data_IF_577030915111
#
_entry.id   IF_577030915111
#
_cell.length_a   1.000
_cell.length_b   1.000
_cell.length_c   1.000
_cell.angle_alpha   90.00
_cell.angle_beta   90.00
_cell.angle_gamma   90.00
#
_symmetry.space_group_name_H-M   'P 1'
#
loop_
_entity.id
_entity.type
_entity.pdbx_description
1 polymer ?
#
# COMPACT_ATOMS: atom_id res chain seq x y z
N UNK A 1 15.04 12.87 36.03
CA UNK A 1 13.48 12.11 34.65
C UNK A 1 14.28 12.47 33.76
N UNK A 2 14.89 11.11 32.97
CA UNK A 2 15.27 11.47 31.11
C UNK A 2 14.12 11.50 30.42
N UNK A 3 14.17 12.65 29.54
CA UNK A 3 12.96 12.87 28.44
C UNK A 3 13.67 12.14 27.56
N UNK A 4 12.23 10.39 27.24
CA UNK A 4 12.33 10.33 26.13
C UNK A 4 12.97 10.86 24.86
N UNK A 5 13.72 10.53 24.54
CA UNK A 5 14.27 11.25 22.93
C UNK A 5 13.19 10.16 22.16
N UNK A 6 12.04 11.63 21.55
CA UNK A 6 10.97 10.96 20.53
C UNK A 6 11.31 11.47 19.26
N UNK A 7 12.13 10.59 18.26
CA UNK A 7 12.01 11.23 17.71
C UNK A 7 10.93 10.87 16.34
N UNK A 8 10.95 11.93 16.14
CA UNK A 8 9.72 12.65 15.18
C UNK A 8 10.07 12.25 13.76
N UNK A 9 11.59 11.98 12.93
CA UNK A 9 12.63 11.77 11.96
C UNK A 9 11.87 9.95 11.42
N UNK A 10 11.32 9.05 12.44
CA UNK A 10 10.86 8.17 12.25
C UNK A 10 9.75 7.78 10.89
N UNK A 11 8.92 9.01 10.69
CA UNK A 11 7.94 9.32 9.94
C UNK A 11 8.11 8.95 8.50
N UNK A 12 9.66 8.84 8.13
CA UNK A 12 9.87 8.53 6.63
C UNK A 12 10.61 7.37 6.95
N UNK A 13 10.35 6.08 7.76
CA UNK A 13 10.72 4.91 8.07
C UNK A 13 10.70 4.69 6.30
N UNK A 14 11.53 4.51 5.63
CA UNK A 14 11.74 3.33 3.95
C UNK A 14 11.92 2.35 4.32
N UNK A 15 12.47 1.54 5.39
CA UNK A 15 12.51 0.31 5.62
C UNK A 15 11.29 -0.21 5.86
N UNK A 16 10.15 0.54 6.82
CA UNK A 16 8.92 -0.02 7.07
C UNK A 16 7.92 0.40 5.71
N UNK A 17 8.28 1.11 4.75
CA UNK A 17 7.61 1.54 3.69
C UNK A 17 7.49 0.24 3.00
N UNK A 18 9.39 -0.13 2.59
CA UNK A 18 9.78 -1.24 2.31
C UNK A 18 8.69 -2.62 2.26
N UNK A 19 9.05 -2.99 3.90
CA UNK A 19 8.54 -3.98 4.07
C UNK A 19 6.54 -3.98 3.87
N UNK A 20 6.04 -3.03 3.82
CA UNK A 20 4.37 -2.48 3.30
C UNK A 20 4.07 -2.66 2.21
N UNK A 21 4.91 -2.65 1.43
CA UNK A 21 4.54 -2.78 0.15
C UNK A 21 4.91 -3.49 -0.33
N UNK A 22 6.23 -4.74 0.36
CA UNK A 22 6.22 -6.07 -0.12
C UNK A 22 5.23 -6.57 0.14
N UNK A 23 4.73 -6.42 1.68
CA UNK A 23 3.32 -7.19 2.15
C UNK A 23 2.41 -6.89 1.60
N UNK A 24 2.58 -6.04 0.88
CA UNK A 24 0.57 -5.95 -0.05
C UNK A 24 1.35 -6.42 -1.56
N UNK A 25 2.33 -6.13 -2.26
CA UNK A 25 2.44 -7.25 -3.63
C UNK A 25 2.67 -8.50 -3.04
N UNK A 26 2.87 -9.02 -1.75
CA UNK A 26 2.80 -10.44 -1.71
C UNK A 26 1.30 -10.97 -1.72
N UNK A 27 0.66 -10.28 -0.62
CA UNK A 27 -0.82 -10.54 -0.54
C UNK A 27 -1.93 -10.36 -1.76
N UNK A 28 -1.44 -9.50 -2.77
CA UNK A 28 -2.09 -9.01 -3.81
C UNK A 28 -1.64 -10.04 -5.27
N UNK A 29 -0.87 -10.89 -5.34
CA UNK A 29 -0.09 -12.17 -5.61
C UNK A 29 -0.99 -13.13 -5.70
N UNK A 30 -1.55 -13.27 -4.26
CA UNK A 30 -2.19 -14.87 -3.58
C UNK A 30 -3.95 -14.51 -4.19
N UNK A 31 -4.31 -13.39 -4.74
CA UNK A 31 -5.50 -13.13 -5.15
C UNK A 31 -5.45 -13.57 -6.81
N UNK A 32 -4.76 -14.01 -7.43
CA UNK A 32 -4.32 -14.40 -8.53
C UNK A 32 -5.44 -13.66 -9.71
N UNK A 33 -5.25 -12.02 -9.50
CA UNK A 33 -6.24 -11.22 -10.27
C UNK A 33 -5.34 -11.17 -11.53
N UNK A 34 -6.27 -10.48 -12.41
CA UNK A 34 -5.74 -10.07 -14.08
C UNK A 34 -5.13 -8.91 -13.83
N UNK A 35 -5.58 -8.28 -12.60
CA UNK A 35 -5.49 -6.75 -12.94
C UNK A 35 -3.81 -6.49 -12.37
N UNK A 36 -2.87 -5.83 -13.20
CA UNK A 36 -1.45 -6.00 -12.94
C UNK A 36 -1.30 -5.04 -11.94
N UNK A 37 -0.05 -5.45 -10.79
CA UNK A 37 0.32 -4.49 -9.91
C UNK A 37 1.34 -3.34 -10.61
N UNK A 38 0.56 -2.31 -10.67
CA UNK A 38 1.07 -1.09 -11.41
C UNK A 38 2.17 -0.10 -10.31
N UNK A 39 2.89 0.93 -10.57
CA UNK A 39 3.35 2.11 -9.83
C UNK A 39 1.48 2.56 -9.50
N UNK A 40 0.81 3.57 -9.79
CA UNK A 40 -0.32 4.07 -9.76
C UNK A 40 -0.99 3.76 -7.88
N UNK A 41 -1.55 2.19 -7.76
CA UNK A 41 -1.48 1.31 -7.21
C UNK A 41 -1.10 1.51 -6.17
N UNK A 42 0.23 1.25 -5.93
CA UNK A 42 1.31 1.32 -4.99
C UNK A 42 1.42 2.98 -3.85
N UNK A 43 1.18 3.59 -5.31
CA UNK A 43 1.08 5.08 -4.57
C UNK A 43 -0.05 5.26 -3.61
N UNK A 44 -0.87 4.42 -3.74
CA UNK A 44 -1.99 4.60 -2.97
C UNK A 44 -2.42 3.83 -1.40
N UNK A 45 -0.99 3.10 -1.32
CA UNK A 45 -1.35 1.95 -0.36
C UNK A 45 -0.80 2.52 0.99
N UNK A 46 0.58 3.26 0.87
CA UNK A 46 1.32 3.78 2.29
C UNK A 46 0.27 5.20 2.81
N UNK A 47 -0.12 5.92 1.95
CA UNK A 47 -1.32 7.07 2.51
C UNK A 47 -2.52 6.45 2.99
N UNK A 48 -3.18 5.61 2.69
CA UNK A 48 -4.42 4.79 3.35
C UNK A 48 -3.81 4.18 4.24
N UNK A 49 -2.67 3.16 4.50
CA UNK A 49 -1.90 2.58 5.68
C UNK A 49 -1.77 3.20 6.81
N UNK A 50 -1.42 4.49 6.89
CA UNK A 50 -0.38 5.28 7.53
C UNK A 50 -1.54 6.27 8.49
N UNK A 51 -2.50 6.42 7.51
CA UNK A 51 -4.08 7.62 8.08
C UNK A 51 -4.10 6.29 9.41
N UNK A 52 -4.79 6.69 10.10
CA UNK A 52 -5.13 6.09 11.13
C UNK A 52 -6.76 5.64 11.18
N UNK A 53 -7.55 7.34 11.19
CA UNK A 53 -8.75 7.17 10.13
C UNK A 53 -8.90 6.06 9.63
N UNK A 54 -8.55 6.13 8.35
CA UNK A 54 -8.67 5.12 7.47
C UNK A 54 -8.44 3.25 7.99
N UNK A 55 -7.29 3.32 8.96
CA UNK A 55 -7.28 2.15 9.38
C UNK A 55 -8.15 1.65 10.50
N UNK A 56 -8.70 2.44 11.11
CA UNK A 56 -9.80 2.39 12.29
C UNK A 56 -11.14 2.14 11.44
N UNK A 57 -11.67 3.07 10.34
CA UNK A 57 -12.55 2.16 9.47
C UNK A 57 -12.57 1.23 8.55
N UNK A 58 -11.43 0.89 8.28
CA UNK A 58 -10.86 -0.61 7.58
C UNK A 58 -10.99 -1.70 8.32
N UNK A 59 -10.84 -1.33 9.53
CA UNK A 59 -10.42 -2.88 10.42
C UNK A 59 -12.06 -3.05 10.81
N UNK A 60 -13.13 -2.45 11.12
CA UNK A 60 -14.27 -2.55 11.17
C UNK A 60 -15.43 -3.41 9.82
N UNK A 61 -14.31 -4.16 9.29
CA UNK A 61 -14.59 -4.27 7.93
C UNK A 61 -14.74 -5.66 7.36
N UNK A 62 -15.32 -6.57 6.79
CA UNK A 62 -15.20 -7.56 6.11
C UNK A 62 -13.92 -7.09 4.73
N UNK A 63 -13.28 -8.19 5.03
CA UNK A 63 -12.62 -8.31 3.34
C UNK A 63 -12.93 -8.88 2.18
N UNK A 64 -14.35 -9.32 2.28
CA UNK A 64 -15.02 -9.77 1.48
C UNK A 64 -16.02 -8.92 0.85
N UNK A 65 -16.48 -7.50 1.21
CA UNK A 65 -17.02 -6.73 1.32
C UNK A 65 -16.48 -5.85 -0.15
N UNK A 66 -17.58 -5.17 -1.05
CA UNK A 66 -17.00 -4.73 -1.76
C UNK A 66 -16.38 -3.71 -2.02
N UNK A 67 -15.24 -3.28 -2.53
CA UNK A 67 -14.20 -2.36 -2.35
C UNK A 67 -14.55 -1.37 -2.57
N UNK A 68 -15.89 -1.11 -3.96
CA UNK A 68 -16.18 -0.40 -4.23
C UNK A 68 -17.47 0.56 -3.85
N UNK A 69 -18.13 -0.17 -2.90
CA UNK A 69 -19.24 0.15 -2.26
C UNK A 69 -18.43 0.58 -0.96
N UNK A 70 -17.41 0.00 -0.49
CA UNK A 70 -16.79 0.95 1.21
C UNK A 70 -15.87 2.07 0.50
N UNK A 71 -15.38 2.34 -0.47
CA UNK A 71 -14.76 3.57 -0.92
C UNK A 71 -15.84 4.63 -1.29
N UNK A 72 -17.16 4.49 -1.87
CA UNK A 72 -17.83 5.17 -1.65
C UNK A 72 -19.13 6.08 -0.86
N UNK A 73 -18.78 4.44 0.17
CA UNK A 73 -20.01 4.94 1.47
C UNK A 73 -18.91 5.94 2.83
N UNK A 74 -17.06 5.70 2.49
CA UNK A 74 -16.53 6.15 3.21
C UNK A 74 -15.64 7.41 3.23
N UNK A 75 -16.47 8.37 3.12
CA UNK A 75 -15.48 9.74 2.33
C UNK A 75 -14.23 9.86 3.20
N UNK A 76 -13.59 9.37 4.31
CA UNK A 76 -12.71 9.60 5.18
C UNK A 76 -11.48 8.56 4.41
N UNK A 77 -11.49 8.22 3.89
CA UNK A 77 -10.54 7.32 2.77
C UNK A 77 -10.27 8.14 1.67
N UNK A 78 -10.87 9.35 1.14
CA UNK A 78 -10.97 10.29 0.38
C UNK A 78 -10.34 11.59 0.64
N UNK A 79 -10.76 11.75 1.85
CA UNK A 79 -10.20 12.89 2.60
C UNK A 79 -8.78 13.66 2.23
N UNK A 80 -8.46 14.80 1.84
CA UNK A 80 -6.91 14.95 2.12
C UNK A 80 -5.70 13.58 1.03
N UNK A 81 -6.33 13.09 0.04
CA UNK A 81 -5.91 11.88 -0.40
C UNK A 81 -5.08 12.05 -0.78
N UNK A 82 -4.92 13.28 -2.37
CA UNK A 82 -4.51 13.72 -2.71
C UNK A 82 -3.09 14.00 -1.86
N UNK A 83 -2.94 15.14 -0.88
CA UNK A 83 -2.18 15.46 -0.25
C UNK A 83 -1.17 14.79 0.62
N UNK A 84 -1.74 13.28 1.14
CA UNK A 84 -1.02 12.27 1.56
C UNK A 84 -0.51 11.30 0.64
N UNK A 85 -1.23 11.23 -0.83
CA UNK A 85 -0.51 10.39 -1.63
C UNK A 85 0.97 11.68 -1.82
N UNK A 86 0.60 12.68 -2.10
CA UNK A 86 2.16 13.54 -2.38
C UNK A 86 2.86 13.76 -1.45
N UNK A 87 2.38 13.70 -0.50
CA UNK A 87 3.57 13.51 1.00
C UNK A 87 4.21 12.12 1.27
N UNK A 88 3.59 10.95 0.94
CA UNK A 88 3.89 9.95 1.21
C UNK A 88 5.21 9.31 -0.86
N UNK A 89 4.99 10.12 -1.51
CA UNK A 89 5.38 9.27 -2.85
C UNK A 89 6.85 9.13 -2.77
N UNK A 90 7.66 9.94 -2.22
CA UNK A 90 9.27 9.65 -2.18
C UNK A 90 9.35 8.46 -1.26
N UNK A 91 8.87 8.31 -0.30
CA UNK A 91 9.09 7.12 1.22
C UNK A 91 8.64 5.91 0.50
N UNK A 92 7.61 5.69 -0.91
CA UNK A 92 6.95 4.63 -1.17
C UNK A 92 7.72 4.31 -2.55
N UNK A 93 8.74 5.27 -3.35
CA UNK A 93 9.59 5.13 -4.11
C UNK A 93 10.99 4.69 -3.27
N UNK A 94 11.31 5.01 -2.37
CA UNK A 94 12.63 4.60 -1.45
C UNK A 94 12.47 3.37 -1.04
N UNK A 95 10.80 2.82 -0.84
CA UNK A 95 10.37 1.38 -0.03
C UNK A 95 10.41 0.77 -1.28
N UNK A 96 10.12 0.77 -2.40
CA UNK A 96 10.06 -0.02 -3.58
C UNK A 96 11.45 -0.35 -3.82
N UNK A 97 12.63 0.54 -3.88
CA UNK A 97 13.71 0.96 -4.59
C UNK A 97 14.49 -0.02 -3.27
N UNK A 98 14.11 0.14 -1.96
CA UNK A 98 15.09 -1.18 -1.34
C UNK A 98 14.13 -2.26 -1.36
N UNK A 99 13.12 -2.26 -1.43
CA UNK A 99 12.43 -3.83 -1.80
C UNK A 99 12.91 -5.14 -2.97
N UNK A 100 12.98 -3.79 -4.07
CA UNK A 100 14.33 -4.28 -5.25
C UNK A 100 15.27 -4.61 -5.03
N UNK A 101 15.89 -3.97 -4.25
CA UNK A 101 17.83 -4.31 -4.30
C UNK A 101 17.87 -5.50 -3.18
N UNK A 102 16.87 -5.50 -2.71
CA UNK A 102 16.71 -6.72 -1.45
C UNK A 102 16.58 -7.49 -1.75
N UNK A 103 15.86 -7.88 -3.53
CA UNK A 103 15.48 -8.85 -4.20
C UNK A 103 14.25 -9.42 -3.27
N UNK A 104 13.56 -8.83 -3.00
CA UNK A 104 12.18 -9.09 -2.37
C UNK A 104 10.69 -8.79 -3.74
N UNK A 105 11.32 -7.60 -4.64
CA UNK A 105 9.90 -7.29 -5.58
C UNK A 105 10.63 -7.57 -6.42
N UNK A 106 10.02 -7.86 -7.92
CA UNK A 106 10.73 -7.85 -9.07
C UNK A 106 9.68 -6.50 -9.58
N UNK A 107 10.64 -6.29 -10.86
CA UNK A 107 9.66 -4.95 -11.59
C UNK A 107 9.55 -5.81 -13.05
N UNK A 108 9.25 -5.53 -13.85
CA UNK A 108 9.02 -5.81 -15.48
C UNK A 108 8.34 -4.24 -16.08
N UNK A 109 9.19 -4.15 -17.32
CA UNK A 109 8.73 -3.27 -17.89
C UNK A 109 8.42 -3.47 -19.04
N UNK A 110 6.88 -3.06 -19.68
CA UNK A 110 6.34 -3.08 -20.16
C UNK A 110 6.43 -2.13 -21.33
N UNK A 111 6.49 -2.64 -22.89
CA UNK A 111 6.19 -2.00 -24.07
C UNK A 111 6.49 -0.71 -23.95
N UNK A 112 4.94 -0.19 -23.25
CA UNK A 112 4.29 0.84 -23.24
C UNK A 112 4.90 2.10 -22.72
N UNK A 113 5.89 1.84 -21.11
CA UNK A 113 6.46 2.03 -20.24
C UNK A 113 6.06 2.26 -19.40
N UNK A 114 5.01 1.68 -19.12
CA UNK A 114 4.47 1.46 -17.73
C UNK A 114 5.20 0.21 -17.00
N UNK A 115 5.38 0.14 -15.63
CA UNK A 115 6.00 -0.93 -14.72
C UNK A 115 4.95 -1.92 -13.94
N UNK A 116 5.43 -2.82 -13.90
CA UNK A 116 4.39 -3.95 -13.72
C UNK A 116 5.32 -4.45 -12.15
N UNK A 117 5.31 -4.59 -11.20
CA UNK A 117 5.55 -5.09 -9.90
C UNK A 117 4.87 -6.40 -9.57
N UNK A 118 5.84 -7.44 -8.75
CA UNK A 118 5.45 -9.15 -8.78
C UNK A 118 6.19 -9.54 -7.34
N UNK A 119 5.76 -10.13 -7.12
CA UNK A 119 7.07 -10.56 -5.84
C UNK A 119 8.23 -11.64 -6.18
N UNK A 120 8.84 -11.68 -5.40
CA UNK A 120 10.50 -13.01 -5.65
C UNK A 120 10.05 -14.20 -4.98
N UNK A 121 10.22 -15.05 -5.45
CA UNK A 121 10.70 -16.18 -4.73
C UNK A 121 11.82 -16.37 -3.13
N UNK A 122 12.08 -15.01 -3.13
CA UNK A 122 13.04 -14.63 -1.97
C UNK A 122 12.09 -14.65 -0.71
N UNK A 123 12.67 -15.32 0.18
CA UNK A 123 12.57 -15.40 1.51
C UNK A 123 12.59 -13.90 2.50
N UNK A 124 11.46 -13.61 3.13
CA UNK A 124 11.68 -12.27 3.79
C UNK A 124 12.70 -12.40 4.89
N UNK A 125 13.37 -11.85 5.72
CA UNK A 125 14.43 -11.95 6.58
C UNK A 125 13.75 -12.22 7.47
N UNK A 126 14.36 -13.15 8.39
CA UNK A 126 14.11 -13.82 9.31
C UNK A 126 13.67 -12.57 10.46
N UNK A 127 12.80 -12.68 11.23
CA UNK A 127 12.13 -11.93 12.54
C UNK A 127 11.44 -10.61 12.01
N UNK A 128 11.28 -10.39 10.64
CA UNK A 128 11.11 -8.90 10.32
C UNK A 128 9.53 -8.60 10.30
N UNK A 129 8.54 -9.51 10.33
CA UNK A 129 7.32 -10.40 9.75
C UNK A 129 6.84 -9.40 11.44
N UNK A 130 7.20 -10.30 12.19
CA UNK A 130 6.66 -10.02 13.92
C UNK A 130 7.17 -8.73 14.34
N UNK A 131 7.96 -7.77 13.72
CA UNK A 131 8.36 -5.93 13.84
C UNK A 131 7.41 -5.58 13.58
N UNK A 132 6.46 -5.45 12.62
CA UNK A 132 5.60 -4.42 11.62
C UNK A 132 4.43 -4.66 13.04
N UNK A 133 3.72 -3.21 12.35
CA UNK A 133 2.41 -3.13 13.33
C UNK A 133 1.62 -4.14 12.65
N UNK A 134 0.46 -5.07 13.79
CA UNK A 134 -0.36 -6.11 13.37
C UNK A 134 -1.53 -5.30 12.42
N UNK A 135 -1.92 -3.64 12.60
CA UNK A 135 -3.01 -2.80 12.33
C UNK A 135 -3.04 -2.64 11.03
N UNK A 136 -1.40 -2.50 11.11
CA UNK A 136 -1.19 -1.57 9.19
C UNK A 136 -0.91 -3.17 8.63
N UNK A 137 -0.77 -4.25 9.21
CA UNK A 137 -0.60 -5.40 8.04
C UNK A 137 -1.59 -5.58 7.67
N UNK A 138 -2.71 -5.56 8.64
CA UNK A 138 -4.37 -6.27 8.80
C UNK A 138 -5.00 -5.14 7.27
N UNK A 139 -4.92 -3.83 7.47
CA UNK A 139 -5.18 -2.94 6.46
C UNK A 139 -4.33 -3.09 5.40
N UNK A 140 -3.34 -3.62 5.18
CA UNK A 140 -2.54 -3.84 4.08
C UNK A 140 -2.89 -4.99 3.30
N UNK A 141 -3.54 -5.67 4.12
CA UNK A 141 -4.02 -7.05 3.42
C UNK A 141 -4.98 -7.06 2.85
N UNK A 142 -6.32 -6.43 3.49
CA UNK A 142 -7.54 -5.86 3.02
C UNK A 142 -7.21 -4.87 2.05
N UNK A 143 -6.35 -3.82 1.78
CA UNK A 143 -5.85 -3.42 0.61
C UNK A 143 -5.80 -4.17 -0.30
N UNK A 144 -4.81 -5.15 -0.06
CA UNK A 144 -4.24 -5.75 -1.36
C UNK A 144 -5.05 -6.47 -2.48
N UNK A 145 -6.33 -7.34 -1.36
CA UNK A 145 -7.64 -7.95 -1.73
C UNK A 145 -8.44 -7.21 -2.41
N UNK A 146 -8.84 -6.09 -2.25
CA UNK A 146 -9.43 -4.86 -2.52
C UNK A 146 -9.35 -4.62 -3.66
N UNK A 147 -7.97 -4.54 -3.76
CA UNK A 147 -7.01 -3.57 -5.54
C UNK A 147 -6.75 -4.82 -6.45
N UNK A 148 -6.93 -5.92 -5.99
CA UNK A 148 -6.81 -6.98 -6.72
C UNK A 148 -8.17 -6.95 -7.87
N UNK A 149 -9.31 -6.59 -6.79
CA UNK A 149 -10.84 -7.06 -7.78
C UNK A 149 -10.80 -5.70 -8.73
N UNK A 150 -10.41 -4.59 -8.85
CA UNK A 150 -10.81 -3.06 -9.08
C UNK A 150 -9.52 -3.07 -9.91
N UNK A 151 -9.63 -2.59 -11.72
CA UNK A 151 -8.34 -1.84 -12.18
C UNK A 151 -8.11 -0.68 -12.09
N UNK A 152 -7.03 -0.11 -12.30
CA UNK A 152 -6.49 1.10 -11.60
C UNK A 152 -6.89 2.21 -11.69
N UNK A 153 -7.55 2.61 -12.68
CA UNK A 153 -8.27 3.51 -13.46
C UNK A 153 -9.65 3.77 -12.79
N UNK A 154 -10.22 2.80 -12.07
CA UNK A 154 -11.30 2.33 -11.61
C UNK A 154 -10.88 3.22 -10.08
N UNK A 155 -10.06 2.44 -9.56
CA UNK A 155 -9.52 2.81 -8.10
C UNK A 155 -9.40 4.43 -8.31
N UNK A 156 -8.54 5.32 -9.32
CA UNK A 156 -8.56 6.50 -9.64
C UNK A 156 -9.43 7.05 -9.33
N UNK A 157 -10.78 7.07 -10.17
CA UNK A 157 -11.73 7.62 -10.54
C UNK A 157 -12.32 7.72 -9.57
N UNK A 158 -12.50 6.59 -8.62
CA UNK A 158 -13.21 6.28 -7.00
C UNK A 158 -12.78 7.82 -6.14
N UNK A 159 -11.29 7.04 -5.98
CA UNK A 159 -10.43 8.24 -4.67
C UNK A 159 -10.55 9.34 -5.17
N UNK A 160 -10.69 10.08 -6.16
CA UNK A 160 -10.16 11.48 -6.65
C UNK A 160 -10.95 12.15 -7.39
N UNK A 161 -12.47 11.12 -7.63
CA UNK A 161 -13.60 11.62 -8.28
C UNK A 161 -13.27 12.21 -9.78
N UNK A 162 -12.51 12.09 -10.52
CA UNK A 162 -12.56 11.90 -11.92
C UNK A 162 -13.77 11.79 -12.56
N UNK A 163 -14.11 12.83 -12.95
CA UNK A 163 -15.63 12.21 -14.17
C UNK A 163 -14.57 12.54 -15.31
N UNK A 164 -15.40 11.96 -16.49
CA UNK A 164 -14.84 11.50 -17.88
C UNK A 164 -15.34 13.02 -18.55
#
# INVERSE_FOLDING_TARGET
>A
MSTIYLDKHLIHNSSMACFLLTFFIEEYCRENSENPIDLPKLLLVLPIVWNEAARKTLATRNTRSNALSIIREYPILKVDLAIRVQAHTATTFQGLNLAKSAKLVQTHSEVNGDSTFSRTNTRWPKGTKPLLPDEMLKTTRQLAIWFSTVPTEILYRLFFGIKK
#
